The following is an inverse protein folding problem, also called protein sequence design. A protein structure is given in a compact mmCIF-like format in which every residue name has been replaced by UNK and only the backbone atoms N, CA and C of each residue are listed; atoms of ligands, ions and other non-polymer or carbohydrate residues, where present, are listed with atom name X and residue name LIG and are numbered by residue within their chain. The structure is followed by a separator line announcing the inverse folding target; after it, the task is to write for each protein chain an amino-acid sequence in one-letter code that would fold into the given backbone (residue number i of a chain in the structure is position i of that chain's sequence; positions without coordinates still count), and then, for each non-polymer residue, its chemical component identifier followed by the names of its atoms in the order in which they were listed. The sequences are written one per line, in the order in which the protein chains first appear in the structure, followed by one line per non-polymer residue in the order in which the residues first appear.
data_IF_604042057046
#
_entry.id   IF_604042057046
#
_cell.length_a   1.000
_cell.length_b   1.000
_cell.length_c   1.000
_cell.angle_alpha   90.00
_cell.angle_beta   90.00
_cell.angle_gamma   90.00
#
_symmetry.space_group_name_H-M   'P 1'
#
loop_
_entity.id
_entity.type
_entity.pdbx_description
1 polymer ?
#
# COMPACT_ATOMS: atom_id res chain seq x y z
N UNK A 1 4.30 6.74 -3.16
CA UNK A 1 5.34 7.88 -2.53
C UNK A 1 7.17 7.64 -2.63
N UNK A 2 7.55 6.35 -3.58
CA UNK A 2 8.79 6.31 -3.86
C UNK A 2 9.04 6.13 -5.60
N UNK A 3 8.49 6.74 -6.21
CA UNK A 3 8.95 6.79 -7.56
C UNK A 3 10.53 7.72 -7.61
N UNK A 4 11.62 7.16 -8.25
CA UNK A 4 12.58 8.01 -8.74
C UNK A 4 13.80 7.58 -6.96
N UNK A 5 13.62 6.79 -6.19
CA UNK A 5 14.37 6.41 -5.15
C UNK A 5 14.55 5.74 -5.22
N UNK A 6 16.49 5.42 -5.22
CA UNK A 6 17.01 4.07 -4.69
C UNK A 6 16.92 2.88 -3.92
N UNK A 7 16.47 2.05 -4.24
CA UNK A 7 16.18 0.36 -3.26
C UNK A 7 16.71 0.60 -2.14
N UNK A 8 17.94 1.13 -2.06
CA UNK A 8 18.34 1.16 -0.48
C UNK A 8 17.58 2.15 0.55
N UNK A 9 18.00 3.38 0.09
CA UNK A 9 16.58 4.02 0.78
C UNK A 9 15.16 3.73 0.91
N UNK A 10 14.30 3.23 -0.13
CA UNK A 10 12.97 2.65 -0.13
C UNK A 10 13.14 1.43 1.30
N UNK A 11 14.19 0.44 1.22
CA UNK A 11 13.90 -0.18 2.59
C UNK A 11 14.49 0.54 4.19
N UNK A 12 14.88 1.56 4.09
CA UNK A 12 15.14 2.35 5.71
C UNK A 12 13.51 3.12 5.64
N UNK A 13 12.79 3.53 4.60
CA UNK A 13 11.63 4.03 4.73
C UNK A 13 10.40 2.93 4.97
N UNK A 14 10.50 2.10 4.59
CA UNK A 14 9.87 0.50 4.40
C UNK A 14 9.73 -0.02 5.86
N UNK A 15 11.28 0.16 6.82
CA UNK A 15 11.36 -0.15 7.94
C UNK A 15 11.12 0.82 8.89
N UNK A 16 11.17 2.11 8.50
CA UNK A 16 11.02 3.48 9.52
C UNK A 16 9.31 2.92 10.03
N UNK A 17 8.44 2.65 8.69
CA UNK A 17 7.05 3.13 8.72
C UNK A 17 6.43 1.57 9.27
N UNK A 18 7.33 0.85 9.17
CA UNK A 18 6.71 -0.53 10.60
C UNK A 18 7.03 -0.32 11.78
N UNK A 19 8.41 0.36 12.10
CA UNK A 19 8.49 0.88 13.14
C UNK A 19 7.20 1.22 13.94
N UNK A 20 7.02 2.91 13.48
CA UNK A 20 5.65 3.56 13.55
C UNK A 20 5.07 2.60 13.69
N UNK A 21 4.65 1.88 13.00
CA UNK A 21 3.45 1.56 12.87
C UNK A 21 3.11 0.03 14.32
N UNK A 22 4.74 -0.43 14.90
CA UNK A 22 4.65 -0.89 16.06
C UNK A 22 4.35 -0.64 17.05
N UNK A 23 4.69 0.86 17.19
CA UNK A 23 4.38 1.95 18.48
C UNK A 23 2.90 2.02 18.36
N UNK A 24 2.23 1.92 17.23
CA UNK A 24 0.25 2.14 16.97
C UNK A 24 -0.02 3.53 16.44
N UNK A 25 1.06 3.81 15.91
CA UNK A 25 0.90 4.80 14.68
C UNK A 25 -0.28 4.77 13.43
N UNK A 26 -0.74 5.51 12.80
CA UNK A 26 -1.63 4.48 11.80
C UNK A 26 -1.41 5.78 10.70
N UNK A 27 -0.90 4.88 9.30
CA UNK A 27 -0.16 5.16 8.54
C UNK A 27 -1.23 5.41 7.07
N UNK A 28 -1.40 6.62 6.67
CA UNK A 28 -2.01 6.53 5.68
C UNK A 28 -1.14 6.47 4.49
N UNK A 29 -1.21 5.49 3.71
CA UNK A 29 -0.07 5.18 2.15
C UNK A 29 -0.82 6.00 1.07
N UNK A 30 -0.58 6.47 0.31
CA UNK A 30 -0.56 6.76 -1.34
C UNK A 30 -0.21 6.40 -2.09
N UNK A 31 0.16 4.98 -2.94
CA UNK A 31 1.19 4.53 -4.17
C UNK A 31 0.16 4.32 -5.04
N UNK A 32 1.11 4.80 -6.54
CA UNK A 32 1.08 4.03 -7.68
C UNK A 32 1.55 2.73 -7.64
N UNK A 33 2.66 2.53 -7.09
CA UNK A 33 3.38 0.95 -7.05
C UNK A 33 2.73 0.14 -5.86
N UNK A 34 1.89 -0.89 -6.59
CA UNK A 34 0.86 -1.94 -6.55
C UNK A 34 1.39 -3.06 -5.49
N UNK A 35 2.92 -3.23 -5.75
CA UNK A 35 3.68 -4.08 -5.16
C UNK A 35 3.88 -3.66 -3.47
N UNK A 36 3.92 -1.81 -3.08
CA UNK A 36 4.67 -1.43 -2.32
C UNK A 36 3.33 -1.73 -1.21
N UNK A 37 1.66 -1.52 -1.83
CA UNK A 37 0.78 -1.50 -1.44
C UNK A 37 0.04 -2.41 -0.57
N UNK A 38 0.43 -4.24 -1.21
CA UNK A 38 0.57 -4.86 -0.91
C UNK A 38 1.68 -5.57 -0.12
N UNK A 39 2.40 -5.18 -0.01
CA UNK A 39 3.43 -5.32 0.65
C UNK A 39 3.80 -4.94 2.07
N UNK A 40 2.90 -3.88 2.04
CA UNK A 40 3.01 -2.68 3.76
C UNK A 40 1.75 -2.67 4.16
N UNK A 41 0.81 -2.56 3.72
CA UNK A 41 -0.81 -1.67 4.00
C UNK A 41 -1.39 -3.22 4.70
N UNK A 42 -1.86 -2.72 6.02
CA UNK A 42 -2.67 -3.70 6.28
C UNK A 42 -4.13 -3.70 5.57
N UNK A 43 -4.54 -2.29 5.25
CA UNK A 43 -6.13 -2.61 4.56
C UNK A 43 -5.65 -1.84 3.47
N UNK A 44 -6.05 -2.11 1.72
CA UNK A 44 -6.15 -1.14 1.12
C UNK A 44 -7.39 -0.75 0.22
N UNK A 45 -7.25 0.54 0.33
CA UNK A 45 -8.73 1.15 -0.10
C UNK A 45 -8.52 1.72 -2.01
N UNK A 46 -9.41 0.85 -2.64
CA UNK A 46 -9.73 1.97 -4.38
C UNK A 46 -10.49 2.65 -3.82
N UNK A 47 -10.40 3.76 -5.10
CA UNK A 47 -11.08 4.85 -4.95
C UNK A 47 -11.48 5.15 -6.93
N UNK A 48 -12.80 5.41 -7.51
CA UNK A 48 -12.68 5.75 -8.23
C UNK A 48 -14.22 6.92 -8.52
N UNK A 49 -13.75 7.73 -9.18
CA UNK A 49 -15.06 9.25 -9.64
C UNK A 49 -15.23 9.81 -8.26
N UNK A 50 -14.95 9.78 -7.46
CA UNK A 50 -14.70 10.70 -5.99
C UNK A 50 -15.10 9.44 -4.91
N UNK A 51 -15.31 8.25 -5.45
CA UNK A 51 -16.25 7.39 -4.54
C UNK A 51 -15.01 6.43 -3.88
N UNK A 52 -15.55 5.44 -2.75
CA UNK A 52 -14.80 4.26 -2.47
C UNK A 52 -15.48 2.80 -3.70
N UNK A 53 -14.39 2.39 -3.98
CA UNK A 53 -14.76 1.45 -5.08
C UNK A 53 -15.00 0.07 -4.18
N UNK A 54 -13.71 -0.34 -3.62
CA UNK A 54 -13.52 -1.66 -2.67
C UNK A 54 -12.17 -1.90 -2.12
N UNK A 55 -12.62 -2.41 -0.60
CA UNK A 55 -11.35 -2.88 0.06
C UNK A 55 -11.00 -3.57 0.36
N UNK A 56 -9.90 -3.89 0.15
CA UNK A 56 -8.87 -5.22 0.63
C UNK A 56 -8.60 -5.20 2.07
N UNK A 57 -8.69 -6.76 2.60
CA UNK A 57 -7.54 -6.58 3.71
C UNK A 57 -6.01 -7.64 3.31
N UNK A 58 -5.07 -7.18 3.72
CA UNK A 58 -4.12 -7.96 3.67
C UNK A 58 -4.12 -9.50 3.74
N UNK A 59 -3.48 -9.98 2.18
CA UNK A 59 -3.94 -11.78 2.52
C UNK A 59 -2.51 -12.32 1.42
N UNK A 60 -2.08 -12.80 1.70
CA UNK A 60 -0.77 -14.33 0.78
C UNK A 60 -1.26 -14.41 -0.50
N UNK A 61 -2.98 -13.95 -0.68
CA UNK A 61 -3.71 -14.76 -1.70
C UNK A 61 -3.71 -13.07 -2.67
N UNK A 62 -3.94 -12.08 -2.22
CA UNK A 62 -4.02 -10.79 -3.13
C UNK A 62 -2.89 -10.27 -3.72
N UNK A 63 -3.52 -10.49 -4.97
CA UNK A 63 -2.61 -9.64 -6.60
C UNK A 63 -2.74 -8.56 -7.13
N UNK A 64 -2.06 -8.16 -7.68
CA UNK A 64 -1.83 -6.65 -7.84
C UNK A 64 -3.28 -6.78 -9.42
N UNK A 65 -3.51 -8.28 -9.66
CA UNK A 65 -4.63 -8.26 -10.84
C UNK A 65 -6.03 -8.05 -10.04
N UNK A 66 -6.17 -8.37 -8.78
CA UNK A 66 -7.07 -8.27 -7.62
C UNK A 66 -7.49 -6.77 -8.08
N UNK A 67 -6.89 -6.19 -7.08
CA UNK A 67 -6.62 -4.56 -7.22
C UNK A 67 -6.91 -3.88 -8.74
N UNK A 68 -6.25 -4.45 -9.92
CA UNK A 68 -6.61 -3.91 -10.88
C UNK A 68 -8.28 -4.18 -11.55
N UNK A 69 -8.33 -5.21 -11.29
CA UNK A 69 -9.95 -5.67 -11.28
C UNK A 69 -11.07 -4.68 -10.58
N UNK A 70 -10.77 -4.13 -9.86
CA UNK A 70 -11.58 -3.32 -8.81
C UNK A 70 -11.58 -2.26 -8.88
N UNK A 71 -10.50 -1.62 -9.86
CA UNK A 71 -10.62 -0.30 -10.46
C UNK A 71 -11.25 0.46 -11.90
N UNK A 72 -11.24 -1.23 -12.54
CA UNK A 72 -12.37 -0.61 -13.94
C UNK A 72 -13.62 -0.81 -14.14
#
# INVERSE_FOLDING_TARGET
PTRGIDVGVKAKIYKLMNDLKQQGIGILMVSEEMMELIGMADRIITMKDGRQNQVFTRSAQLSEADIIAAII
#
